data_IF_797848828823
#
_entry.id   IF_797848828823
#
_cell.length_a   1.000
_cell.length_b   1.000
_cell.length_c   1.000
_cell.angle_alpha   90.00
_cell.angle_beta   90.00
_cell.angle_gamma   90.00
#
_symmetry.space_group_name_H-M   'P 1'
#
loop_
_entity.id
_entity.type
_entity.pdbx_description
1 polymer ?
#
# COMPACT_ATOMS: atom_id res chain seq x y z
N UNK A 1 47.10 37.48 -12.69
CA UNK A 1 45.96 36.68 -12.69
C UNK A 1 46.13 35.71 -11.72
N UNK A 2 44.97 36.31 -10.57
CA UNK A 2 44.64 35.33 -9.09
C UNK A 2 43.98 34.07 -9.27
N UNK A 3 44.16 33.02 -9.04
CA UNK A 3 43.28 31.85 -8.95
C UNK A 3 42.68 32.12 -7.54
N UNK A 4 41.45 32.42 -7.59
CA UNK A 4 40.26 32.10 -6.14
C UNK A 4 40.59 30.62 -6.19
N UNK A 5 41.15 29.74 -5.39
CA UNK A 5 40.54 28.39 -4.88
C UNK A 5 38.95 28.50 -4.04
N UNK A 6 38.00 27.95 -4.56
CA UNK A 6 37.03 27.52 -3.66
C UNK A 6 37.03 27.68 -2.20
N UNK A 7 36.75 28.26 -1.19
CA UNK A 7 36.65 28.10 0.12
C UNK A 7 35.73 26.84 0.23
N UNK A 8 35.64 26.01 0.76
CA UNK A 8 35.18 24.69 1.02
C UNK A 8 35.13 25.16 2.62
N UNK A 9 33.83 25.51 2.90
CA UNK A 9 33.48 25.64 4.08
C UNK A 9 32.50 24.60 5.17
N UNK A 10 33.63 23.67 4.97
CA UNK A 10 32.72 22.48 5.76
C UNK A 10 32.53 22.82 7.50
N UNK A 11 31.45 22.80 7.75
CA UNK A 11 30.54 23.21 9.42
C UNK A 11 30.70 21.81 9.45
N UNK A 12 31.61 21.70 10.66
CA UNK A 12 31.94 20.44 11.31
C UNK A 12 30.99 20.70 12.38
N UNK A 13 29.97 20.57 12.84
CA UNK A 13 29.36 20.68 14.42
C UNK A 13 29.56 19.58 14.88
N UNK A 14 30.68 19.10 15.90
CA UNK A 14 31.22 17.69 16.48
C UNK A 14 30.44 17.97 17.69
N UNK A 15 29.22 17.40 18.23
CA UNK A 15 28.53 17.50 19.47
C UNK A 15 28.77 16.67 20.26
N UNK A 16 29.94 16.71 21.04
CA UNK A 16 30.33 15.95 22.14
C UNK A 16 29.46 15.08 23.28
N UNK A 17 28.67 14.54 23.00
CA UNK A 17 27.68 13.84 24.50
C UNK A 17 28.60 12.76 24.95
N UNK A 18 29.10 13.00 26.59
CA UNK A 18 29.71 12.00 27.20
C UNK A 18 28.74 10.96 27.17
N UNK A 19 28.71 10.05 26.69
CA UNK A 19 27.86 8.39 26.86
C UNK A 19 28.91 7.44 26.32
N UNK A 20 28.94 6.31 27.23
CA UNK A 20 29.53 5.36 27.07
C UNK A 20 29.14 4.44 25.99
N UNK A 21 29.32 5.05 24.69
CA UNK A 21 29.23 4.28 23.22
C UNK A 21 30.73 4.06 22.89
N UNK A 22 30.78 2.30 22.70
CA UNK A 22 31.61 1.29 22.35
C UNK A 22 31.42 1.43 21.19
N UNK A 23 32.76 1.73 20.26
CA UNK A 23 33.05 1.39 18.25
C UNK A 23 31.78 1.87 17.58
N UNK A 24 31.09 2.84 18.30
CA UNK A 24 30.16 4.28 17.35
C UNK A 24 31.04 4.88 16.02
N UNK A 25 30.83 4.34 14.85
CA UNK A 25 31.32 5.12 13.70
C UNK A 25 30.37 5.95 13.00
N UNK A 26 30.97 7.59 12.68
CA UNK A 26 30.45 8.58 11.62
C UNK A 26 31.26 8.88 10.29
N UNK A 27 30.46 8.34 9.23
CA UNK A 27 31.33 9.12 7.88
C UNK A 27 30.51 10.20 7.45
N UNK A 28 31.04 11.62 7.04
CA UNK A 28 30.49 12.18 6.73
C UNK A 28 31.24 12.89 5.35
N UNK A 29 30.14 13.09 4.06
CA UNK A 29 31.30 13.62 2.81
C UNK A 29 30.51 14.22 2.33
N UNK A 30 30.76 15.60 1.89
CA UNK A 30 30.04 17.02 1.24
C UNK A 30 30.89 17.73 -0.05
N UNK A 31 30.15 17.45 -0.88
CA UNK A 31 30.19 17.98 -1.98
C UNK A 31 29.50 19.39 -2.43
N UNK A 32 29.86 20.88 -2.07
CA UNK A 32 29.19 21.36 -2.86
C UNK A 32 29.60 23.07 -2.08
N UNK A 33 27.78 23.37 -1.80
CA UNK A 33 27.38 24.78 -0.85
C UNK A 33 26.59 24.66 -0.27
N UNK A 34 26.42 25.06 1.16
CA UNK A 34 25.54 24.71 2.00
C UNK A 34 25.10 23.74 2.32
N UNK A 35 25.91 22.90 2.10
CA UNK A 35 24.85 20.75 2.60
C UNK A 35 25.34 20.96 4.05
N UNK A 36 24.39 20.43 5.14
CA UNK A 36 24.35 20.29 6.26
C UNK A 36 24.53 18.81 6.69
N UNK A 37 24.92 18.46 7.28
CA UNK A 37 25.21 16.98 7.60
C UNK A 37 25.19 17.09 9.20
N UNK A 38 24.53 16.30 10.38
CA UNK A 38 24.13 15.99 11.69
C UNK A 38 24.61 14.20 12.00
N UNK A 39 25.15 14.02 12.79
CA UNK A 39 24.74 12.69 13.48
C UNK A 39 25.14 13.16 15.18
N UNK A 40 24.17 12.47 15.11
CA UNK A 40 24.10 11.57 17.21
C UNK A 40 23.86 10.41 17.56
N UNK A 41 24.49 10.14 17.86
CA UNK A 41 24.70 8.67 18.42
C UNK A 41 25.36 8.59 20.03
N UNK A 42 24.53 8.18 20.82
CA UNK A 42 24.41 8.27 21.92
C UNK A 42 23.82 7.26 23.00
N UNK A 43 24.69 6.53 23.97
CA UNK A 43 24.21 5.39 24.70
C UNK A 43 24.15 4.21 23.53
N UNK A 44 24.78 3.17 23.59
CA UNK A 44 24.98 1.82 22.86
C UNK A 44 26.10 1.64 22.05
N UNK A 45 26.23 0.50 21.22
CA UNK A 45 27.72 0.64 20.57
C UNK A 45 27.38 0.12 19.34
N UNK A 46 28.62 0.06 18.34
CA UNK A 46 28.72 -0.88 17.10
C UNK A 46 27.64 -0.22 16.31
N UNK A 47 27.01 1.34 16.15
CA UNK A 47 26.52 1.61 15.50
C UNK A 47 27.58 2.62 14.75
N UNK A 48 27.04 2.57 13.29
CA UNK A 48 27.20 2.87 12.09
C UNK A 48 26.69 4.11 11.03
N UNK A 49 26.96 5.17 11.00
CA UNK A 49 26.18 6.60 10.53
C UNK A 49 26.78 7.21 9.41
N UNK A 50 26.44 7.20 8.18
CA UNK A 50 26.70 7.15 6.54
C UNK A 50 26.27 8.01 5.96
N UNK A 51 26.77 9.82 5.86
CA UNK A 51 26.13 10.74 5.26
C UNK A 51 26.71 11.51 4.20
N UNK A 52 26.26 10.86 2.84
CA UNK A 52 26.86 11.84 1.17
C UNK A 52 26.13 12.95 0.68
N UNK A 53 26.60 13.95 0.96
CA UNK A 53 26.12 14.89 -0.13
C UNK A 53 26.36 15.72 -0.96
N UNK A 54 26.00 15.79 -2.39
CA UNK A 54 26.53 16.67 -3.11
C UNK A 54 25.61 17.43 -3.77
N UNK A 55 26.03 18.59 -3.89
CA UNK A 55 25.11 20.05 -4.74
C UNK A 55 25.20 20.97 -3.87
N UNK A 56 23.45 21.97 -2.98
CA UNK A 56 23.44 23.23 -3.35
C UNK A 56 21.84 22.87 -1.73
N UNK A 57 22.40 23.47 -0.60
CA UNK A 57 21.21 23.40 0.59
C UNK A 57 21.04 21.92 0.95
N UNK A 58 21.50 20.85 0.69
CA UNK A 58 21.19 19.78 1.17
C UNK A 58 20.84 19.41 2.77
N UNK A 59 20.10 18.71 3.11
CA UNK A 59 20.48 18.94 5.04
C UNK A 59 20.15 16.69 5.02
N UNK A 60 21.05 16.73 6.14
CA UNK A 60 21.22 15.09 6.45
C UNK A 60 21.26 15.18 7.84
N UNK A 61 20.42 14.61 9.06
CA UNK A 61 20.44 13.99 10.01
C UNK A 61 20.45 12.62 10.26
N UNK A 62 21.40 12.42 11.16
CA UNK A 62 21.07 10.91 11.99
C UNK A 62 21.15 10.63 13.54
N UNK A 63 20.02 10.39 13.52
CA UNK A 63 20.03 10.35 15.46
C UNK A 63 19.67 8.66 16.03
N UNK A 64 20.65 7.94 16.22
CA UNK A 64 20.87 6.35 16.77
C UNK A 64 21.02 6.82 18.63
N UNK A 65 20.30 6.48 19.05
CA UNK A 65 20.11 6.06 20.56
C UNK A 65 19.58 4.96 21.35
N UNK A 66 20.17 5.09 22.37
CA UNK A 66 20.51 3.24 23.26
C UNK A 66 20.25 2.40 22.09
N UNK A 67 21.33 2.34 21.01
CA UNK A 67 20.99 1.41 19.71
C UNK A 67 22.22 0.70 19.93
N UNK A 68 22.34 -0.68 18.96
CA UNK A 68 23.12 -1.79 18.91
C UNK A 68 23.25 -2.30 17.56
N UNK A 69 24.39 -2.16 16.79
CA UNK A 69 24.51 -2.74 15.65
C UNK A 69 23.71 -1.92 14.60
N UNK A 70 23.51 -1.06 14.84
CA UNK A 70 22.60 -0.07 14.02
C UNK A 70 23.37 0.41 12.87
N UNK A 71 22.59 0.72 11.17
CA UNK A 71 23.15 1.50 10.69
C UNK A 71 22.00 2.61 9.77
N UNK A 72 22.68 3.95 9.76
CA UNK A 72 22.20 4.59 9.51
C UNK A 72 22.69 5.06 7.74
N UNK A 73 22.21 5.21 6.58
CA UNK A 73 22.99 5.52 5.53
C UNK A 73 21.84 6.44 5.00
N UNK A 74 22.71 7.62 4.52
CA UNK A 74 21.89 8.99 3.60
C UNK A 74 22.72 9.42 2.58
N UNK A 75 21.96 9.29 1.74
CA UNK A 75 22.96 10.30 0.60
C UNK A 75 22.07 10.98 -0.22
N UNK A 76 22.31 11.97 -0.68
CA UNK A 76 21.32 13.27 -1.43
C UNK A 76 22.02 13.52 -2.56
N UNK A 77 21.65 14.07 -3.77
CA UNK A 77 22.47 14.48 -4.59
C UNK A 77 21.65 15.49 -5.34
N UNK A 78 21.46 16.64 -5.56
CA UNK A 78 20.82 17.73 -6.16
C UNK A 78 21.03 19.02 -5.22
N UNK A 79 19.58 19.42 -4.87
CA UNK A 79 19.73 20.33 -4.11
C UNK A 79 18.05 20.80 -3.20
N UNK A 80 18.34 21.14 -1.90
CA UNK A 80 17.66 21.39 -1.15
C UNK A 80 16.86 20.28 -0.63
N UNK A 81 17.09 18.61 -0.70
CA UNK A 81 17.42 18.00 -0.32
C UNK A 81 17.12 17.30 1.01
N UNK A 82 15.99 17.06 2.12
CA UNK A 82 15.95 16.79 3.15
C UNK A 82 16.33 15.06 3.83
N UNK A 83 17.20 14.46 4.71
CA UNK A 83 16.71 13.23 4.84
C UNK A 83 16.81 13.00 6.75
N UNK A 84 16.13 12.40 7.51
CA UNK A 84 15.90 12.42 8.38
C UNK A 84 16.25 10.87 9.18
N UNK A 85 16.88 10.67 10.00
CA UNK A 85 16.77 9.04 10.45
C UNK A 85 17.00 9.19 11.98
N UNK A 86 15.86 8.67 12.48
CA UNK A 86 16.01 8.43 13.89
C UNK A 86 15.61 6.88 14.09
N UNK A 87 16.95 6.26 15.08
CA UNK A 87 16.76 5.26 15.51
C UNK A 87 17.05 5.15 17.17
N UNK A 88 15.80 4.49 18.06
CA UNK A 88 15.88 4.70 18.78
C UNK A 88 15.83 3.53 19.63
N UNK A 89 16.50 2.59 20.46
CA UNK A 89 16.21 1.28 21.23
C UNK A 89 16.17 0.49 20.72
N UNK A 90 17.49 0.18 19.19
CA UNK A 90 16.68 -0.37 18.28
C UNK A 90 17.94 -1.56 18.15
N UNK A 91 17.93 -2.83 17.77
CA UNK A 91 19.28 -3.68 17.52
C UNK A 91 19.18 -4.32 16.20
N UNK A 92 20.64 -4.38 15.61
CA UNK A 92 20.48 -4.64 13.89
C UNK A 92 19.66 -4.43 12.97
N UNK A 93 18.91 -3.27 13.54
CA UNK A 93 18.56 -2.29 11.96
C UNK A 93 19.13 -1.65 11.15
N UNK A 94 18.69 -1.06 10.06
CA UNK A 94 19.07 -0.76 8.75
C UNK A 94 18.17 0.64 8.51
N UNK A 95 18.47 1.58 8.37
CA UNK A 95 17.62 2.88 7.59
C UNK A 95 18.50 3.07 6.18
N UNK A 96 17.78 3.31 4.98
CA UNK A 96 18.39 3.89 3.88
C UNK A 96 17.55 4.56 3.36
N UNK A 97 18.45 6.03 2.98
CA UNK A 97 17.72 7.09 2.33
C UNK A 97 18.97 7.74 1.49
N UNK A 98 18.16 7.87 -0.09
CA UNK A 98 18.76 7.58 -1.32
C UNK A 98 17.83 9.00 -2.01
N UNK A 99 18.80 10.09 -1.97
CA UNK A 99 17.69 10.96 -2.36
C UNK A 99 18.29 12.10 -3.80
N UNK A 100 17.36 11.78 -4.97
CA UNK A 100 18.11 12.38 -6.18
C UNK A 100 16.78 13.54 -6.93
N UNK A 101 17.46 15.02 -7.09
CA UNK A 101 16.45 15.84 -7.64
C UNK A 101 16.94 17.05 -6.66
N UNK A 102 15.50 17.75 -6.48
CA UNK A 102 15.59 18.99 -5.48
C UNK A 102 13.92 19.00 -4.69
N UNK A 103 14.66 18.90 -3.61
CA UNK A 103 13.55 19.38 -2.72
C UNK A 103 13.06 18.25 -1.99
N UNK A 104 13.04 16.36 -2.47
CA UNK A 104 12.73 15.26 -1.60
C UNK A 104 12.92 15.84 -0.32
N UNK A 105 11.97 14.91 0.63
CA UNK A 105 12.02 14.76 2.01
C UNK A 105 11.98 13.10 2.35
N UNK A 106 13.03 12.77 2.95
CA UNK A 106 12.93 11.58 3.39
C UNK A 106 13.07 11.63 5.21
N UNK A 107 11.89 10.89 5.82
CA UNK A 107 11.92 10.46 7.08
C UNK A 107 12.12 8.84 7.03
N UNK A 108 12.72 8.00 8.53
CA UNK A 108 12.79 7.23 9.07
C UNK A 108 13.00 6.93 10.52
N UNK A 109 11.60 6.82 10.96
CA UNK A 109 11.78 6.48 12.68
C UNK A 109 11.59 4.85 12.80
N UNK A 110 12.71 4.55 13.49
CA UNK A 110 12.90 3.00 13.70
C UNK A 110 12.48 2.92 15.52
N UNK A 111 11.74 2.66 16.09
CA UNK A 111 11.73 2.51 17.77
C UNK A 111 11.57 1.07 18.18
N UNK A 112 12.24 0.94 19.06
CA UNK A 112 12.29 -0.46 19.72
C UNK A 112 12.16 -1.52 18.75
N UNK A 113 13.12 -1.38 17.88
CA UNK A 113 12.92 -2.53 16.79
C UNK A 113 13.96 -3.36 16.45
N UNK A 114 13.99 -4.51 16.14
CA UNK A 114 14.50 -6.18 16.20
C UNK A 114 14.66 -6.20 14.54
N UNK A 115 15.85 -6.50 14.16
CA UNK A 115 16.26 -6.78 12.04
C UNK A 115 15.55 -6.52 11.63
N UNK A 116 15.38 -4.68 11.57
CA UNK A 116 14.32 -4.57 10.80
C UNK A 116 15.19 -3.15 10.00
N UNK A 117 14.47 -3.48 8.34
CA UNK A 117 14.64 -2.40 7.23
C UNK A 117 13.99 -1.41 6.83
N UNK A 118 14.20 -0.09 6.74
CA UNK A 118 13.66 0.79 6.00
C UNK A 118 14.50 1.49 5.08
N UNK A 119 13.76 1.48 3.67
CA UNK A 119 14.47 1.75 2.69
C UNK A 119 13.82 3.09 2.14
N UNK A 120 14.22 4.22 1.59
CA UNK A 120 13.49 5.28 1.11
C UNK A 120 14.66 5.64 -0.11
N UNK A 121 13.88 5.38 -1.37
CA UNK A 121 14.36 5.99 -2.41
C UNK A 121 13.41 7.03 -3.37
N UNK A 122 14.10 8.46 -3.80
CA UNK A 122 13.34 9.35 -4.21
C UNK A 122 14.15 9.72 -5.00
N UNK A 123 13.64 10.10 -6.56
CA UNK A 123 14.35 11.08 -7.66
C UNK A 123 13.21 11.71 -8.13
N UNK A 124 13.45 13.09 -7.91
CA UNK A 124 12.89 14.02 -9.15
C UNK A 124 12.69 14.98 -7.92
N UNK A 125 11.33 15.75 -7.71
CA UNK A 125 10.77 16.72 -7.51
C UNK A 125 10.02 16.91 -6.20
N UNK A 126 10.49 17.44 -5.08
CA UNK A 126 9.14 17.65 -3.63
C UNK A 126 8.17 16.16 -3.62
N UNK A 127 8.99 15.36 -3.72
CA UNK A 127 8.32 13.86 -2.92
C UNK A 127 8.88 13.66 -1.47
N UNK A 128 7.52 13.21 -1.24
CA UNK A 128 7.96 12.99 0.30
C UNK A 128 8.03 11.28 1.01
N UNK A 129 8.48 10.89 1.17
CA UNK A 129 8.70 9.69 2.18
C UNK A 129 8.66 9.62 3.37
N UNK A 130 7.41 9.15 4.20
CA UNK A 130 7.58 8.79 5.50
C UNK A 130 7.15 6.85 6.16
N UNK A 131 8.74 6.69 7.16
CA UNK A 131 8.69 5.57 7.46
C UNK A 131 8.76 5.42 8.70
N UNK A 132 7.92 4.92 9.14
CA UNK A 132 7.60 4.74 11.17
C UNK A 132 7.72 3.32 11.40
N UNK A 133 8.82 2.63 12.42
CA UNK A 133 8.96 1.49 12.45
C UNK A 133 8.36 1.29 14.26
N UNK A 134 7.74 0.79 14.84
CA UNK A 134 7.80 0.62 16.03
C UNK A 134 7.08 -0.48 16.80
N UNK A 135 8.35 -0.91 17.65
CA UNK A 135 8.33 -2.45 18.60
C UNK A 135 8.19 -3.69 17.25
N UNK A 136 8.51 -3.46 16.10
CA UNK A 136 8.85 -4.41 15.13
C UNK A 136 9.82 -5.55 14.94
N UNK A 137 10.14 -6.60 14.41
CA UNK A 137 10.98 -7.80 14.52
C UNK A 137 11.13 -8.26 13.01
N UNK A 138 12.33 -8.60 12.47
CA UNK A 138 12.22 -9.10 11.24
C UNK A 138 11.54 -8.15 10.01
N UNK A 139 11.06 -6.99 10.09
CA UNK A 139 9.93 -6.37 9.22
C UNK A 139 10.69 -5.51 8.28
N UNK A 140 10.30 -5.37 6.91
CA UNK A 140 10.91 -4.68 6.23
C UNK A 140 9.65 -3.34 6.17
N UNK A 141 10.35 -2.18 5.29
CA UNK A 141 9.66 -0.72 5.12
C UNK A 141 10.40 -0.30 3.69
N UNK A 142 9.69 -0.55 2.60
CA UNK A 142 10.44 0.24 1.04
C UNK A 142 9.47 1.28 0.46
N UNK A 143 10.18 2.18 0.45
CA UNK A 143 9.49 3.40 -0.63
C UNK A 143 10.42 3.92 -1.93
N UNK A 144 9.92 3.62 -3.02
CA UNK A 144 10.65 3.83 -4.43
C UNK A 144 9.77 4.99 -5.08
N UNK A 145 9.92 6.27 -4.95
CA UNK A 145 9.21 7.32 -5.94
C UNK A 145 10.20 7.97 -7.03
N UNK A 146 9.60 8.03 -7.80
CA UNK A 146 9.69 8.96 -9.10
C UNK A 146 9.13 9.92 -9.36
N UNK A 147 9.54 10.81 -10.21
CA UNK A 147 8.55 11.84 -10.48
C UNK A 147 8.38 13.18 -9.49
N UNK A 148 7.36 13.62 -9.37
CA UNK A 148 7.22 15.08 -8.91
C UNK A 148 5.52 14.72 -7.70
N UNK A 149 6.04 15.55 -6.31
CA UNK A 149 5.16 15.34 -5.45
C UNK A 149 4.59 14.29 -5.00
N UNK A 150 4.95 13.50 -5.17
CA UNK A 150 4.15 11.76 -4.71
C UNK A 150 4.66 11.91 -3.10
N UNK A 151 4.10 11.46 -2.33
CA UNK A 151 3.72 11.04 -0.99
C UNK A 151 3.63 9.54 -0.78
N UNK A 152 4.18 9.34 0.44
CA UNK A 152 4.44 7.59 0.69
C UNK A 152 4.94 7.31 2.10
N UNK A 153 3.54 7.00 2.73
CA UNK A 153 4.29 6.43 4.13
C UNK A 153 3.84 4.95 4.05
N UNK A 154 5.18 4.65 5.33
CA UNK A 154 4.59 3.24 5.85
C UNK A 154 4.77 3.26 7.13
N UNK A 155 3.60 2.96 7.95
CA UNK A 155 3.86 2.61 9.30
C UNK A 155 3.52 1.23 9.89
N UNK A 156 4.61 0.68 10.38
CA UNK A 156 4.81 -0.50 11.31
C UNK A 156 4.69 -0.42 12.61
N UNK A 157 3.77 -1.30 13.06
CA UNK A 157 3.38 -0.87 14.83
C UNK A 157 3.21 -2.40 15.34
N UNK A 158 3.74 -2.80 15.80
CA UNK A 158 3.70 -4.27 16.51
C UNK A 158 4.42 -5.58 16.05
N UNK A 159 4.83 -5.19 14.24
CA UNK A 159 5.05 -6.04 13.22
C UNK A 159 6.19 -6.96 13.18
N UNK A 160 5.80 -8.61 12.89
CA UNK A 160 6.33 -9.31 12.74
C UNK A 160 6.81 -9.97 11.33
N UNK A 161 7.93 -10.27 10.93
CA UNK A 161 8.06 -10.43 10.17
C UNK A 161 7.07 -10.29 8.53
N UNK A 162 6.73 -8.44 8.72
CA UNK A 162 5.91 -7.96 7.61
C UNK A 162 6.80 -7.57 6.88
N UNK A 163 5.72 -7.20 5.92
CA UNK A 163 6.97 -6.61 5.05
C UNK A 163 5.70 -5.45 3.79
N UNK A 164 6.40 -4.37 3.61
CA UNK A 164 5.07 -3.12 3.42
C UNK A 164 6.38 -2.52 2.19
N UNK A 165 5.70 -2.50 0.94
CA UNK A 165 6.40 -1.35 -0.40
C UNK A 165 5.62 -1.03 -0.56
N UNK A 166 5.93 0.20 -1.08
CA UNK A 166 5.27 1.72 -2.07
C UNK A 166 6.55 1.58 -3.18
N UNK A 167 5.75 1.53 -4.48
CA UNK A 167 5.92 2.27 -5.68
C UNK A 167 5.31 3.33 -6.34
N UNK A 168 5.54 4.52 -6.45
CA UNK A 168 4.90 5.74 -7.01
C UNK A 168 5.84 6.17 -8.32
N UNK A 169 5.75 5.93 -9.25
CA UNK A 169 6.07 6.65 -11.06
C UNK A 169 5.12 7.70 -11.40
N UNK A 170 5.49 8.83 -11.35
CA UNK A 170 4.40 10.24 -11.78
C UNK A 170 4.49 10.98 -11.23
N UNK A 171 2.99 11.57 -11.21
CA UNK A 171 3.03 12.89 -10.45
C UNK A 171 1.94 12.80 -9.44
N UNK A 172 1.88 13.76 -8.19
CA UNK A 172 0.54 13.75 -6.92
C UNK A 172 0.24 12.70 -6.27
N UNK A 173 0.88 11.39 -6.80
CA UNK A 173 -0.04 10.09 -6.18
C UNK A 173 0.04 10.37 -4.81
N UNK A 174 -0.62 9.76 -3.91
CA UNK A 174 -0.72 9.26 -2.71
C UNK A 174 -0.82 7.86 -1.87
N UNK A 175 0.16 7.01 -0.76
CA UNK A 175 -0.13 5.80 -1.14
C UNK A 175 0.27 5.74 0.58
N UNK A 176 -0.36 4.82 0.98
CA UNK A 176 -0.03 4.60 2.78
C UNK A 176 -0.45 3.36 2.81
N UNK A 177 0.79 2.44 3.89
CA UNK A 177 0.20 0.89 4.15
C UNK A 177 0.60 1.22 5.44
N UNK A 178 -0.57 0.68 6.35
CA UNK A 178 -0.38 0.62 7.48
C UNK A 178 -0.56 -0.91 8.14
N UNK A 179 0.74 -1.88 9.05
CA UNK A 179 0.75 -2.58 9.19
C UNK A 179 0.55 -3.07 10.64
N UNK A 180 -0.48 -2.98 11.66
CA UNK A 180 -0.31 -3.23 12.94
C UNK A 180 -0.61 -4.63 14.00
N UNK A 181 -0.21 -4.98 14.63
CA UNK A 181 -0.18 -6.29 15.58
C UNK A 181 -0.27 -7.10 14.50
N UNK A 182 0.50 -6.89 13.26
CA UNK A 182 0.31 -8.06 12.10
C UNK A 182 2.00 -9.43 11.96
N UNK A 183 1.34 -10.50 11.22
CA UNK A 183 2.42 -11.43 11.33
C UNK A 183 2.34 -12.17 10.39
N UNK A 184 3.68 -11.44 9.26
CA UNK A 184 3.88 -12.51 8.14
C UNK A 184 2.74 -11.92 6.87
N UNK A 185 2.91 -10.61 7.08
CA UNK A 185 1.83 -10.13 6.21
C UNK A 185 2.67 -9.27 5.07
N UNK A 186 1.81 -9.12 3.76
CA UNK A 186 2.94 -8.05 2.81
C UNK A 186 1.96 -7.19 2.58
N UNK A 187 1.98 -6.19 2.24
CA UNK A 187 1.30 -5.29 1.34
C UNK A 187 2.53 -4.34 0.78
N UNK A 188 1.62 -4.33 -0.59
CA UNK A 188 2.52 -3.71 -1.66
C UNK A 188 1.40 -2.89 -2.67
N UNK A 189 1.94 -1.69 -2.80
CA UNK A 189 1.31 -0.45 -3.49
C UNK A 189 2.29 -0.07 -4.69
N UNK A 190 1.71 -0.39 -6.04
CA UNK A 190 2.74 0.25 -6.83
C UNK A 190 1.58 1.01 -8.28
N UNK A 191 1.71 2.41 -7.65
CA UNK A 191 0.82 3.86 -8.95
C UNK A 191 2.06 4.12 -9.54
N UNK A 192 1.11 4.29 -10.85
CA UNK A 192 1.52 4.62 -11.99
C UNK A 192 0.81 6.44 -12.54
N UNK A 193 1.18 7.29 -13.23
CA UNK A 193 0.69 7.97 -13.63
C UNK A 193 0.39 9.47 -12.47
N UNK A 194 -0.71 10.08 -12.43
CA UNK A 194 -0.88 10.92 -12.09
C UNK A 194 -2.50 11.32 -10.84
N UNK A 195 -2.30 12.05 -9.79
CA UNK A 195 -3.06 12.10 -8.80
C UNK A 195 -3.73 10.60 -8.04
N UNK A 196 -3.40 9.07 -8.46
CA UNK A 196 -3.88 8.47 -7.64
C UNK A 196 -3.59 8.06 -6.21
N UNK A 197 -4.76 7.85 -5.39
CA UNK A 197 -4.64 7.39 -4.04
C UNK A 197 -4.74 5.63 -3.67
N UNK A 198 -4.34 5.78 -2.64
CA UNK A 198 -3.61 3.69 -2.09
C UNK A 198 -3.82 3.92 -0.61
N UNK A 199 -4.75 3.06 -0.31
CA UNK A 199 -4.73 2.94 1.15
C UNK A 199 -4.80 1.39 1.11
N UNK A 200 -3.66 0.78 2.24
CA UNK A 200 -3.87 -0.64 2.69
C UNK A 200 -3.32 -0.68 3.94
N UNK A 201 -4.34 -1.52 5.03
CA UNK A 201 -4.67 -1.06 6.08
C UNK A 201 -4.71 -2.86 6.72
N UNK A 202 -3.67 -3.35 7.32
CA UNK A 202 -3.81 -4.68 7.85
C UNK A 202 -3.46 -4.93 9.53
N UNK A 203 -4.50 -5.03 10.52
CA UNK A 203 -5.01 -5.22 11.06
C UNK A 203 -4.97 -6.31 12.19
N UNK A 204 -4.09 -6.86 13.08
CA UNK A 204 -4.46 -7.67 13.55
C UNK A 204 -4.56 -9.03 13.23
N UNK A 205 -3.41 -8.95 11.66
CA UNK A 205 -3.43 -10.21 10.89
C UNK A 205 -2.39 -10.98 10.87
N UNK A 206 -2.19 -12.03 9.99
CA UNK A 206 -1.53 -13.53 10.23
C UNK A 206 -1.58 -13.90 8.81
N UNK A 207 -0.37 -13.83 8.05
CA UNK A 207 -0.12 -14.10 6.29
C UNK A 207 -1.24 -13.61 5.77
N UNK A 208 -1.31 -12.49 6.10
CA UNK A 208 -2.44 -12.03 4.61
C UNK A 208 -1.64 -10.99 3.91
N UNK A 209 -2.36 -10.88 2.32
CA UNK A 209 -1.46 -10.27 1.63
C UNK A 209 -2.79 -9.49 1.00
N UNK A 210 -1.71 -8.15 0.71
CA UNK A 210 -2.58 -7.18 -0.30
C UNK A 210 -1.60 -6.50 -0.90
N UNK A 211 -2.33 -6.34 -2.11
CA UNK A 211 -1.59 -6.05 -3.72
C UNK A 211 -2.46 -5.18 -4.39
N UNK A 212 -1.83 -3.90 -5.07
CA UNK A 212 -3.00 -2.69 -5.41
C UNK A 212 -1.68 -2.62 -6.70
N UNK A 213 -2.50 -2.57 -7.93
CA UNK A 213 -2.09 -1.21 -9.07
C UNK A 213 -2.87 -0.62 -9.65
N UNK A 214 -2.36 0.63 -9.46
CA UNK A 214 -3.21 2.35 -9.98
C UNK A 214 -2.19 2.47 -11.19
N UNK A 215 -3.02 2.37 -12.35
CA UNK A 215 -1.71 3.01 -13.56
C UNK A 215 -3.17 4.08 -14.12
N UNK A 216 -2.61 5.11 -14.31
CA UNK A 216 -3.55 5.93 -15.19
C UNK A 216 -3.66 7.53 -14.43
N UNK A 217 -5.17 7.99 -13.88
CA UNK A 217 -5.55 9.31 -13.64
C UNK A 217 -6.27 9.38 -12.40
N UNK A 218 -6.27 9.54 -11.67
CA UNK A 218 -7.14 9.58 -10.16
C UNK A 218 -7.91 8.44 -10.24
N UNK A 219 -7.21 7.34 -9.67
CA UNK A 219 -8.11 6.28 -9.30
C UNK A 219 -7.54 6.06 -7.47
N UNK A 220 -8.68 5.68 -7.08
CA UNK A 220 -9.06 5.22 -5.51
C UNK A 220 -8.72 3.88 -4.85
N UNK A 221 -8.09 3.46 -4.33
CA UNK A 221 -8.24 1.96 -3.90
C UNK A 221 -8.06 1.66 -2.35
N UNK A 222 -8.92 1.66 -1.36
CA UNK A 222 -8.63 1.23 -0.25
C UNK A 222 -8.72 -0.38 -0.03
N UNK A 223 -7.77 -0.84 0.75
CA UNK A 223 -8.01 -2.22 1.33
C UNK A 223 -7.73 -2.32 2.84
N UNK A 224 -9.02 -2.98 3.60
CA UNK A 224 -8.79 -3.34 5.04
C UNK A 224 -8.86 -4.94 5.61
N UNK A 225 -7.84 -5.42 5.80
CA UNK A 225 -7.83 -6.70 6.47
C UNK A 225 -7.57 -7.01 7.58
N UNK A 226 -8.20 -7.42 8.33
CA UNK A 226 -8.58 -7.83 9.46
C UNK A 226 -8.70 -9.74 10.21
N UNK A 227 -7.71 -10.09 10.55
CA UNK A 227 -7.78 -11.69 10.78
C UNK A 227 -6.67 -12.48 10.17
N UNK A 228 -7.09 -13.54 10.03
CA UNK A 228 -5.67 -14.58 8.69
C UNK A 228 -6.29 -14.88 7.62
N UNK A 229 -4.66 -15.00 7.32
CA UNK A 229 -4.51 -15.69 5.83
C UNK A 229 -5.93 -14.58 4.58
N UNK A 230 -5.96 -13.49 4.66
CA UNK A 230 -6.26 -12.84 3.55
C UNK A 230 -5.74 -12.84 2.05
N UNK A 231 -6.39 -12.37 1.26
CA UNK A 231 -5.99 -12.15 -0.28
C UNK A 231 -6.67 -11.12 -0.33
N UNK A 232 -6.04 -9.66 -1.19
CA UNK A 232 -6.66 -8.83 -1.90
C UNK A 232 -5.99 -8.55 -2.95
N UNK A 233 -6.02 -8.59 -3.73
CA UNK A 233 -5.70 -8.22 -5.09
C UNK A 233 -6.92 -6.99 -6.28
N UNK A 234 -6.02 -5.89 -6.21
CA UNK A 234 -6.69 -4.88 -6.98
C UNK A 234 -5.57 -4.26 -8.11
N UNK A 235 -6.35 -4.27 -9.68
CA UNK A 235 -6.31 -3.33 -10.56
C UNK A 235 -6.98 -2.30 -11.06
N UNK A 236 -6.28 -1.36 -11.47
CA UNK A 236 -7.49 -0.05 -11.57
C UNK A 236 -6.54 0.33 -12.75
N UNK A 237 -6.40 0.43 -14.13
CA UNK A 237 -6.19 1.15 -15.22
C UNK A 237 -6.78 1.87 -16.05
N UNK A 238 -6.62 2.85 -15.86
CA UNK A 238 -7.28 4.33 -16.17
C UNK A 238 -7.96 5.29 -15.78
N UNK A 239 -9.20 6.24 -15.97
CA UNK A 239 -8.85 7.04 -14.86
C UNK A 239 -10.17 7.50 -14.12
N UNK A 240 -10.43 7.31 -12.64
CA UNK A 240 -11.31 7.78 -11.57
C UNK A 240 -11.92 6.77 -11.39
N UNK A 241 -11.38 5.32 -11.68
CA UNK A 241 -11.58 4.13 -11.19
C UNK A 241 -11.40 3.94 -9.40
N UNK A 242 -12.59 3.39 -8.45
CA UNK A 242 -12.40 3.14 -7.42
C UNK A 242 -13.08 2.02 -6.99
N UNK A 243 -11.62 1.58 -6.06
CA UNK A 243 -11.99 0.22 -5.61
C UNK A 243 -11.94 0.02 -3.85
N UNK A 244 -12.75 -0.45 -3.37
CA UNK A 244 -12.98 -0.64 -2.12
C UNK A 244 -13.18 -2.38 -1.43
N UNK A 245 -12.31 -2.94 -0.84
CA UNK A 245 -11.85 -4.27 -0.36
C UNK A 245 -11.43 -4.13 0.97
N UNK A 246 -12.78 -4.85 2.32
CA UNK A 246 -12.75 -4.96 3.51
C UNK A 246 -12.41 -6.22 3.65
N UNK A 247 -12.12 -7.45 4.53
CA UNK A 247 -11.72 -8.49 4.51
C UNK A 247 -11.88 -8.99 6.37
N UNK A 248 -12.86 -9.60 6.68
CA UNK A 248 -13.02 -9.55 8.21
C UNK A 248 -12.63 -11.08 8.67
N UNK A 249 -12.01 -11.75 9.47
CA UNK A 249 -12.18 -13.28 9.92
C UNK A 249 -11.35 -14.19 9.59
N UNK A 250 -11.43 -15.25 8.55
CA UNK A 250 -10.25 -15.96 8.14
C UNK A 250 -10.34 -16.24 6.58
N UNK A 251 -9.10 -16.87 5.98
CA UNK A 251 -8.85 -16.91 4.39
C UNK A 251 -10.07 -16.59 3.30
N UNK A 252 -10.02 -14.93 3.06
CA UNK A 252 -10.82 -15.10 2.08
C UNK A 252 -9.91 -14.07 1.26
N UNK A 253 -10.34 -14.23 0.01
CA UNK A 253 -9.81 -13.92 -1.67
C UNK A 253 -10.51 -13.22 -2.04
N UNK A 254 -10.31 -12.04 -2.44
CA UNK A 254 -10.86 -10.65 -3.36
C UNK A 254 -9.95 -10.40 -4.53
N UNK A 255 -11.02 -10.14 -5.45
CA UNK A 255 -10.09 -10.17 -6.35
C UNK A 255 -10.99 -8.51 -7.65
N UNK A 256 -10.65 -7.73 -7.80
CA UNK A 256 -11.13 -6.30 -8.19
C UNK A 256 -10.02 -5.97 -9.55
N UNK A 257 -10.65 -5.99 -10.48
CA UNK A 257 -10.31 -5.54 -12.06
C UNK A 257 -11.35 -4.72 -12.49
N UNK A 258 -10.61 -3.38 -13.00
CA UNK A 258 -10.87 -2.75 -13.91
C UNK A 258 -10.37 -1.78 -14.61
N UNK A 259 -10.63 -1.80 -15.71
CA UNK A 259 -10.31 -1.08 -17.18
C UNK A 259 -11.02 -0.30 -17.70
N UNK A 260 -10.91 1.05 -17.80
CA UNK A 260 -11.67 2.08 -18.24
C UNK A 260 -11.76 3.37 -16.93
N UNK A 261 -12.68 4.05 -17.40
CA UNK A 261 -12.98 4.97 -16.66
C UNK A 261 -14.26 5.29 -15.41
N UNK A 262 -14.34 5.66 -14.41
CA UNK A 262 -15.14 6.25 -13.96
C UNK A 262 -15.31 4.58 -13.02
N UNK A 263 -14.99 3.25 -13.24
CA UNK A 263 -16.16 2.03 -12.23
C UNK A 263 -15.71 2.12 -11.18
N UNK A 264 -16.80 1.84 -10.27
CA UNK A 264 -16.66 1.47 -8.91
C UNK A 264 -16.65 -0.20 -8.81
N UNK A 265 -16.02 -0.84 -7.75
CA UNK A 265 -16.32 -2.04 -7.31
C UNK A 265 -15.49 -1.96 -5.60
N UNK A 266 -16.73 -2.52 -4.92
CA UNK A 266 -16.79 -2.74 -3.67
C UNK A 266 -16.92 -4.59 -3.45
N UNK A 267 -16.15 -4.91 -2.71
CA UNK A 267 -16.14 -5.85 -2.04
C UNK A 267 -15.86 -6.00 -0.42
N UNK A 268 -16.98 -6.35 0.18
CA UNK A 268 -17.10 -6.96 1.69
C UNK A 268 -17.17 -8.39 2.25
N UNK A 269 -16.37 -8.89 2.51
CA UNK A 269 -16.44 -10.66 2.93
C UNK A 269 -16.36 -10.61 4.26
N UNK A 270 -16.97 -11.23 5.22
CA UNK A 270 -16.76 -11.40 6.50
C UNK A 270 -17.02 -12.47 6.86
N UNK A 271 -16.62 -13.03 7.88
CA UNK A 271 -16.85 -14.81 8.75
C UNK A 271 -16.56 -14.75 9.55
N UNK A 272 -16.98 -15.57 10.69
CA UNK A 272 -16.84 -16.42 12.14
C UNK A 272 -15.26 -16.83 11.79
N UNK A 273 -14.51 -16.93 13.62
CA UNK A 273 -13.38 -17.40 13.57
C UNK A 273 -13.21 -18.43 12.88
N UNK A 274 -14.30 -19.52 12.94
CA UNK A 274 -14.09 -20.89 12.27
C UNK A 274 -15.15 -20.99 11.25
N UNK A 275 -14.59 -20.25 10.18
CA UNK A 275 -15.32 -20.23 9.02
C UNK A 275 -14.35 -18.79 7.96
N UNK A 276 -14.93 -19.83 6.45
CA UNK A 276 -13.41 -18.83 5.99
C UNK A 276 -13.61 -19.64 4.46
N UNK A 277 -12.56 -19.24 3.48
CA UNK A 277 -12.62 -19.27 2.16
C UNK A 277 -13.70 -18.50 1.30
N UNK A 278 -13.64 -18.07 1.47
CA UNK A 278 -15.30 -16.71 0.89
C UNK A 278 -13.91 -16.42 -0.53
N UNK A 279 -14.62 -16.41 -1.83
CA UNK A 279 -13.73 -15.69 -3.41
C UNK A 279 -14.97 -14.53 -3.42
N UNK A 280 -14.70 -13.63 -3.95
CA UNK A 280 -14.51 -12.60 -4.23
C UNK A 280 -14.36 -12.39 -5.76
N UNK A 281 -14.55 -11.79 -6.58
CA UNK A 281 -14.42 -11.43 -8.06
C UNK A 281 -15.14 -10.49 -8.75
N UNK A 282 -14.38 -8.78 -9.71
CA UNK A 282 -14.86 -8.25 -9.58
C UNK A 282 -14.13 -7.79 -11.00
N UNK A 283 -15.00 -7.75 -12.15
CA UNK A 283 -14.26 -7.49 -13.20
C UNK A 283 -14.80 -6.74 -14.26
N UNK A 284 -14.29 -4.87 -14.18
CA UNK A 284 -15.54 -4.35 -14.63
C UNK A 284 -14.61 -3.45 -16.35
N UNK A 285 -15.01 -3.57 -17.55
CA UNK A 285 -14.61 -3.23 -18.61
C UNK A 285 -15.35 -2.21 -18.83
N UNK A 286 -15.06 -0.78 -18.76
CA UNK A 286 -15.73 0.27 -19.67
C UNK A 286 -15.90 1.28 -19.10
N UNK A 287 -16.96 1.78 -19.10
CA UNK A 287 -17.36 3.07 -18.43
C UNK A 287 -18.29 3.60 -17.06
N UNK A 288 -18.32 3.73 -16.16
CA UNK A 288 -18.97 3.55 -15.06
C UNK A 288 -20.17 2.77 -15.26
N UNK A 289 -19.24 1.36 -14.50
CA UNK A 289 -19.65 0.38 -14.21
C UNK A 289 -19.63 0.05 -12.40
N UNK A 290 -20.38 -0.47 -11.79
CA UNK A 290 -20.79 -0.55 -10.48
C UNK A 290 -20.98 -2.21 -10.15
N UNK A 291 -19.89 -2.26 -8.97
CA UNK A 291 -20.41 -3.72 -8.40
C UNK A 291 -20.11 -3.71 -7.35
N UNK A 292 -20.96 -4.36 -6.09
CA UNK A 292 -20.79 -4.88 -5.23
C UNK A 292 -21.28 -6.11 -4.54
N UNK A 293 -20.48 -6.25 -3.81
CA UNK A 293 -20.27 -7.81 -3.23
C UNK A 293 -20.20 -7.89 -1.75
N UNK A 294 -21.05 -8.98 -1.21
CA UNK A 294 -21.15 -8.91 -0.19
C UNK A 294 -21.22 -10.12 0.51
N UNK A 295 -20.08 -10.85 1.41
CA UNK A 295 -20.56 -12.41 1.09
C UNK A 295 -20.49 -12.20 3.03
N UNK A 296 -20.98 -12.84 3.60
CA UNK A 296 -20.81 -13.19 5.13
C UNK A 296 -21.20 -14.54 5.48
N UNK A 297 -20.14 -15.02 5.95
CA UNK A 297 -20.07 -16.94 6.08
C UNK A 297 -19.27 -17.75 5.97
N UNK A 298 -19.38 -18.48 4.51
CA UNK A 298 -18.24 -19.59 4.77
C UNK A 298 -18.29 -20.23 2.81
N UNK A 299 -17.61 -20.46 2.28
CA UNK A 299 -16.89 -21.07 1.38
C UNK A 299 -17.94 -20.41 0.25
N UNK A 300 -18.37 -19.39 0.28
CA UNK A 300 -19.25 -18.60 -0.71
C UNK A 300 -18.26 -18.17 -2.07
N UNK A 301 -18.84 -18.00 -2.86
CA UNK A 301 -18.19 -17.68 -4.48
C UNK A 301 -19.05 -16.71 -5.20
N UNK A 302 -18.59 -15.78 -5.25
CA UNK A 302 -19.23 -14.76 -6.50
C UNK A 302 -18.22 -14.23 -7.38
N UNK A 303 -18.84 -14.07 -8.53
CA UNK A 303 -17.98 -13.31 -9.45
C UNK A 303 -19.23 -12.44 -10.74
N UNK A 304 -18.86 -11.12 -10.62
CA UNK A 304 -19.25 -10.51 -11.45
C UNK A 304 -18.72 -9.91 -12.35
N UNK A 305 -18.89 -9.97 -13.84
CA UNK A 305 -18.09 -9.80 -15.15
C UNK A 305 -18.92 -8.90 -15.63
N UNK A 306 -18.62 -7.11 -15.85
CA UNK A 306 -19.31 -5.92 -16.61
C UNK A 306 -18.76 -5.71 -17.32
N UNK A 307 -19.08 -5.56 -18.91
CA UNK A 307 -18.50 -5.13 -19.91
C UNK A 307 -19.08 -3.80 -20.22
N UNK A 308 -18.79 -2.49 -21.12
CA UNK A 308 -19.66 -2.08 -21.35
C UNK A 308 -19.77 -0.45 -20.64
N UNK A 309 -21.26 0.23 -20.54
CA UNK A 309 -21.17 0.94 -19.68
C UNK A 309 -22.54 1.27 -18.81
N UNK A 310 -22.48 2.14 -17.84
CA UNK A 310 -23.45 1.72 -16.50
C UNK A 310 -24.40 0.59 -16.14
N UNK A 311 -23.06 -0.41 -16.41
CA UNK A 311 -23.78 -1.82 -15.80
C UNK A 311 -23.53 -1.99 -14.36
N UNK A 312 -24.19 -2.21 -13.21
CA UNK A 312 -24.41 -2.20 -11.93
C UNK A 312 -25.25 -3.69 -11.89
N UNK A 313 -24.52 -3.81 -10.39
CA UNK A 313 -23.94 -5.43 -9.96
C UNK A 313 -24.04 -5.61 -8.41
N UNK A 314 -25.34 -6.13 -7.69
CA UNK A 314 -25.29 -5.93 -6.55
C UNK A 314 -25.80 -7.47 -6.13
N UNK A 315 -24.75 -8.39 -5.01
CA UNK A 315 -24.76 -9.27 -4.51
C UNK A 315 -24.35 -9.24 -3.32
N UNK A 316 -25.77 -10.31 -2.49
CA UNK A 316 -25.34 -10.62 -1.15
C UNK A 316 -25.54 -12.10 -0.97
N UNK A 317 -24.45 -12.57 -0.07
CA UNK A 317 -24.53 -14.05 -0.22
C UNK A 317 -24.58 -14.08 1.66
N UNK A 318 -25.14 -14.96 2.10
CA UNK A 318 -25.50 -15.29 3.47
C UNK A 318 -25.71 -16.77 4.25
N UNK A 319 -24.47 -16.88 4.41
CA UNK A 319 -24.48 -18.52 4.92
C UNK A 319 -23.49 -19.38 4.48
N UNK A 320 -23.65 -20.28 3.60
CA UNK A 320 -22.52 -21.76 3.41
C UNK A 320 -23.04 -22.07 1.73
N UNK A 321 -21.73 -22.20 1.13
CA UNK A 321 -21.30 -22.70 -0.04
C UNK A 321 -22.28 -22.05 -1.13
N UNK A 322 -22.80 -20.81 -1.15
CA UNK A 322 -23.47 -20.26 -1.96
C UNK A 322 -22.76 -19.71 -3.41
N UNK A 323 -23.26 -19.90 -4.43
CA UNK A 323 -22.16 -19.82 -5.93
C UNK A 323 -22.97 -18.72 -6.83
N UNK A 324 -22.36 -17.39 -7.34
CA UNK A 324 -23.00 -16.68 -8.03
C UNK A 324 -22.14 -16.41 -9.30
N UNK A 325 -22.61 -16.35 -10.84
CA UNK A 325 -21.53 -16.12 -11.27
C UNK A 325 -22.27 -15.28 -12.28
N UNK A 326 -21.95 -13.90 -12.72
CA UNK A 326 -22.98 -13.06 -13.49
C UNK A 326 -21.80 -12.23 -14.70
N UNK A 327 -22.78 -12.10 -15.42
CA UNK A 327 -21.58 -11.38 -16.82
C UNK A 327 -23.09 -10.32 -17.36
N UNK A 328 -22.67 -9.20 -17.30
CA UNK A 328 -23.05 -8.36 -17.80
C UNK A 328 -22.80 -7.45 -19.03
N UNK A 329 -23.34 -7.66 -19.95
CA UNK A 329 -22.55 -6.83 -21.42
C UNK A 329 -23.64 -5.84 -22.50
N UNK A 330 -22.66 -4.61 -22.42
CA UNK A 330 -24.17 -3.53 -23.31
C UNK A 330 -23.98 -2.26 -21.54
N UNK A 331 -25.17 -1.85 -22.11
CA UNK A 331 -25.18 -0.44 -21.27
C UNK A 331 -26.65 -0.93 -19.89
N UNK A 332 -26.38 -0.26 -19.08
CA UNK A 332 -27.14 0.16 -18.07
C UNK A 332 -28.03 -1.34 -17.77
N UNK A 333 -27.20 -2.02 -18.15
CA UNK A 333 -27.86 -3.47 -17.26
C UNK A 333 -27.60 -3.54 -15.58
N UNK A 334 -29.05 -4.25 -14.86
CA UNK A 334 -28.65 -4.47 -13.32
C UNK A 334 -29.02 -5.68 -13.10
N UNK A 335 -28.17 -6.13 -12.26
CA UNK A 335 -28.01 -6.88 -11.48
C UNK A 335 -28.55 -7.13 -9.78
N UNK A 336 -29.70 -7.71 -9.02
CA UNK A 336 -29.67 -7.77 -7.97
C UNK A 336 -30.05 -8.95 -7.57
N UNK A 337 -28.96 -9.41 -6.30
CA UNK A 337 -28.87 -10.64 -6.31
C UNK A 337 -28.55 -11.38 -4.67
N UNK A 338 -29.62 -11.67 -3.98
CA UNK A 338 -29.69 -12.40 -3.00
C UNK A 338 -29.42 -14.08 -2.62
N UNK A 339 -28.48 -14.65 -1.73
CA UNK A 339 -28.48 -15.94 -1.36
C UNK A 339 -28.27 -16.24 -0.21
N UNK A 340 -29.46 -16.72 0.30
CA UNK A 340 -29.68 -16.67 2.22
C UNK A 340 -29.82 -18.32 1.92
N UNK A 341 -28.94 -18.84 2.72
CA UNK A 341 -28.40 -20.14 3.22
C UNK A 341 -27.66 -21.54 2.83
N UNK A 342 -27.30 -22.08 2.07
CA UNK A 342 -26.83 -23.10 1.73
C UNK A 342 -26.65 -23.58 0.71
N UNK A 343 -25.56 -24.05 0.28
CA UNK A 343 -25.40 -24.78 -1.26
C UNK A 343 -26.00 -23.89 -2.94
N UNK A 344 -26.82 -23.07 -2.54
CA UNK A 344 -27.19 -21.94 -3.39
C UNK A 344 -26.46 -21.69 -4.92
N UNK A 345 -27.32 -21.43 -6.11
CA UNK A 345 -26.46 -21.24 -6.87
C UNK A 345 -27.15 -20.24 -7.89
N UNK A 346 -26.24 -18.97 -8.66
CA UNK A 346 -26.99 -18.19 -9.49
C UNK A 346 -26.06 -18.24 -10.62
N UNK A 347 -26.53 -18.70 -11.70
CA UNK A 347 -25.62 -18.19 -13.27
C UNK A 347 -26.44 -17.64 -13.82
N UNK A 348 -25.81 -16.45 -14.67
CA UNK A 348 -26.84 -15.49 -15.70
C UNK A 348 -25.62 -14.50 -16.22
N UNK A 349 -26.18 -14.36 -17.36
CA UNK A 349 -26.25 -13.38 -18.67
C UNK A 349 -27.11 -12.32 -18.85
N UNK A 350 -26.88 -11.02 -19.01
CA UNK A 350 -27.60 -10.19 -19.47
C UNK A 350 -26.95 -9.39 -20.90
N UNK A 351 -27.58 -9.55 -22.38
CA UNK A 351 -26.84 -9.01 -23.13
C UNK A 351 -27.42 -8.01 -23.39
N UNK A 352 -27.07 -6.87 -23.88
CA UNK A 352 -28.05 -5.60 -24.62
C UNK A 352 -27.94 -4.06 -23.29
N UNK A 353 -29.29 -3.56 -23.58
CA UNK A 353 -29.45 -2.51 -22.92
C UNK A 353 -30.83 -2.84 -22.40
N UNK A 354 -30.27 -2.03 -20.56
CA UNK A 354 -31.69 -1.50 -19.81
C UNK A 354 -32.01 -2.89 -19.28
N UNK A 355 -31.52 -4.31 -19.01
CA UNK A 355 -32.26 -5.24 -18.74
C UNK A 355 -31.91 -5.39 -16.99
N UNK A 356 -33.02 -6.00 -16.76
CA UNK A 356 -32.91 -5.92 -14.74
C UNK A 356 -33.22 -7.73 -14.41
N UNK A 357 -32.37 -7.96 -13.77
CA UNK A 357 -32.26 -9.13 -12.84
C UNK A 357 -32.66 -8.96 -11.37
N UNK A 358 -33.69 -9.60 -10.94
CA UNK A 358 -33.65 -9.27 -9.51
C UNK A 358 -33.96 -11.14 -9.01
N UNK A 359 -33.59 -11.68 -8.14
CA UNK A 359 -32.90 -13.01 -7.91
C UNK A 359 -33.11 -13.07 -6.49
N UNK A 360 -33.79 -13.77 -5.77
CA UNK A 360 -33.88 -14.18 -4.32
C UNK A 360 -33.79 -15.84 -4.26
N UNK A 361 -33.00 -16.18 -3.46
CA UNK A 361 -32.72 -17.65 -3.35
C UNK A 361 -32.50 -17.57 -1.78
N UNK A 362 -33.84 -18.12 -1.06
CA UNK A 362 -33.36 -18.77 0.69
C UNK A 362 -33.67 -20.13 0.43
N UNK A 363 -32.89 -20.60 1.68
CA UNK A 363 -32.72 -22.13 1.94
C UNK A 363 -31.80 -23.01 1.33
N UNK A 364 -31.63 -23.93 0.79
CA UNK A 364 -30.79 -24.57 0.54
C UNK A 364 -30.60 -25.04 -0.92
N UNK A 365 -29.41 -25.55 -1.67
CA UNK A 365 -29.52 -26.32 -3.36
C UNK A 365 -30.60 -25.72 -4.44
N UNK A 366 -30.79 -24.48 -4.25
CA UNK A 366 -31.55 -23.91 -4.88
C UNK A 366 -30.68 -23.52 -6.03
N UNK A 367 -31.17 -23.65 -7.69
CA UNK A 367 -30.78 -23.34 -9.35
C UNK A 367 -31.66 -22.15 -9.63
N UNK A 368 -30.64 -20.63 -9.78
CA UNK A 368 -31.33 -19.83 -10.94
C UNK A 368 -30.34 -20.22 -12.25
N UNK A 369 -31.15 -20.07 -13.01
CA UNK A 369 -30.94 -19.50 -14.09
C UNK A 369 -30.97 -18.31 -15.33
N UNK A 370 -30.22 -17.33 -15.43
CA UNK A 370 -30.86 -16.19 -16.35
C UNK A 370 -30.25 -16.29 -17.05
N UNK A 371 -31.05 -16.05 -18.55
CA UNK A 371 -30.72 -15.26 -19.50
C UNK A 371 -31.47 -14.41 -20.48
N UNK A 372 -30.84 -12.84 -20.35
CA UNK A 372 -31.54 -11.75 -20.84
C UNK A 372 -31.07 -11.41 -22.12
N UNK A 373 -31.93 -11.02 -23.16
CA UNK A 373 -30.95 -10.27 -24.48
C UNK A 373 -31.79 -10.06 -25.13
N UNK A 374 -31.54 -8.52 -25.23
CA UNK A 374 -32.43 -7.36 -26.36
C UNK A 374 -32.19 -5.91 -25.35
N UNK A 375 -33.12 -5.33 -25.61
CA UNK A 375 -33.39 -4.02 -24.40
C UNK A 375 -34.64 -4.17 -24.00
N UNK A 376 -34.45 -3.77 -22.41
CA UNK A 376 -35.29 -3.00 -21.62
C UNK A 376 -36.35 -4.50 -21.68
N UNK A 377 -35.76 -5.70 -20.69
CA UNK A 377 -36.01 -6.73 -20.12
C UNK A 377 -36.16 -7.02 -18.82
#
# INVERSE_FOLDING_TARGET
MFKFKPLVAAILTVATAQAFAANNTSEQDQLGINNVAQVLQSGGSGNLAKQGQSGFGNQATVEQSHSRETTATQSQAGNYNVADAQQSATALTAATQNQRGWGNDATVEQTGTYKTGATQNQNGIHNVAETFQTGTTTSSATTEQTGKHNYGLITQSAAINSQGKLVQDGELNNASITQTASWGDRALVDQRGTDNDAHVTQVASLGSIAEVEQVGWRNDAMVSQTGHQHEAYMLSDGNNNRVDIDQSGNAQNAFALQYGNGNDSRITQSNSPFGGNNTATTEQFGTANEADINQHGRNQTAKTIQHGGFNVASVDQQGRGNELHFQQDGVGNELNAVQNGSDNEIVGVSHGWHNSSDIEQTGGDNLATVRQEGTLN
#
